data_IF_558098070267
#
_entry.id   IF_558098070267
#
_cell.length_a   1.000
_cell.length_b   1.000
_cell.length_c   1.000
_cell.angle_alpha   90.00
_cell.angle_beta   90.00
_cell.angle_gamma   90.00
#
_symmetry.space_group_name_H-M   'P 1'
#
loop_
_entity.id
_entity.type
_entity.pdbx_description
1 polymer ?
#
# COMPACT_ATOMS: atom_id res chain seq x y z
N UNK A 1 -26.30 47.23 -7.10
CA UNK A 1 -26.74 46.32 -7.97
C UNK A 1 -25.87 45.37 -8.92
N UNK A 2 -24.89 46.52 -9.69
CA UNK A 2 -23.75 45.70 -10.29
C UNK A 2 -22.42 45.04 -9.13
N UNK A 3 -22.23 45.71 -8.08
CA UNK A 3 -21.08 45.10 -7.32
C UNK A 3 -21.65 43.88 -6.38
N UNK A 4 -23.22 43.50 -6.49
CA UNK A 4 -23.57 42.08 -5.87
C UNK A 4 -23.59 41.25 -6.92
N UNK A 5 -23.42 41.44 -7.98
CA UNK A 5 -23.20 40.36 -9.37
C UNK A 5 -21.69 40.19 -9.18
N UNK A 6 -20.93 40.92 -9.11
CA UNK A 6 -19.58 40.48 -8.91
C UNK A 6 -19.45 39.88 -8.04
N UNK A 7 -19.60 40.58 -6.80
CA UNK A 7 -19.22 39.26 -5.53
C UNK A 7 -20.06 37.55 -5.88
N UNK A 8 -21.46 37.78 -6.21
CA UNK A 8 -21.86 36.50 -6.62
C UNK A 8 -21.08 35.76 -7.87
N UNK A 9 -20.45 36.23 -8.97
CA UNK A 9 -20.04 36.26 -10.02
C UNK A 9 -18.68 34.87 -9.11
N UNK A 10 -17.82 36.01 -8.49
CA UNK A 10 -16.63 35.71 -7.90
C UNK A 10 -16.50 34.21 -6.96
N UNK A 11 -17.54 34.38 -6.43
CA UNK A 11 -17.94 33.29 -5.26
C UNK A 11 -18.47 32.26 -6.11
N UNK A 12 -18.74 32.32 -6.79
CA UNK A 12 -19.44 31.34 -7.94
C UNK A 12 -17.96 30.58 -8.21
N UNK A 13 -17.31 30.94 -9.08
CA UNK A 13 -15.90 30.61 -9.85
C UNK A 13 -15.05 29.72 -9.01
N UNK A 14 -14.72 30.49 -7.21
CA UNK A 14 -14.58 29.77 -6.32
C UNK A 14 -14.94 28.65 -6.10
N UNK A 15 -16.02 28.28 -5.51
CA UNK A 15 -17.07 26.84 -5.82
C UNK A 15 -16.73 26.09 -6.67
N UNK A 16 -16.79 26.28 -7.90
CA UNK A 16 -16.03 25.29 -9.21
C UNK A 16 -14.81 24.83 -9.29
N UNK A 17 -13.96 26.25 -8.69
CA UNK A 17 -12.31 25.74 -8.51
C UNK A 17 -12.23 24.52 -6.91
N UNK A 18 -13.04 25.01 -6.21
CA UNK A 18 -12.62 24.05 -4.76
C UNK A 18 -13.70 22.48 -4.98
N UNK A 19 -14.63 22.33 -5.61
CA UNK A 19 -15.27 20.92 -6.25
C UNK A 19 -14.60 20.33 -7.00
N UNK A 20 -13.54 21.23 -8.21
CA UNK A 20 -12.78 20.04 -8.96
C UNK A 20 -11.64 19.78 -8.47
N UNK A 21 -10.83 20.37 -7.07
CA UNK A 21 -9.73 20.50 -6.19
C UNK A 21 -9.81 19.19 -5.35
N UNK A 22 -10.77 18.82 -4.50
CA UNK A 22 -11.29 18.07 -3.63
C UNK A 22 -10.92 16.95 -3.77
N UNK A 23 -11.66 16.36 -4.76
CA UNK A 23 -11.44 14.49 -5.02
C UNK A 23 -10.10 14.38 -5.16
N UNK A 24 -9.30 15.05 -5.93
CA UNK A 24 -7.47 14.96 -6.47
C UNK A 24 -7.02 14.84 -5.11
N UNK A 25 -7.03 16.23 -4.32
CA UNK A 25 -6.43 16.33 -2.78
C UNK A 25 -6.85 14.90 -1.83
N UNK A 26 -8.15 14.65 -1.70
CA UNK A 26 -8.61 12.87 -0.98
C UNK A 26 -7.55 11.85 -1.31
N UNK A 27 -7.60 11.69 -2.77
CA UNK A 27 -7.08 10.14 -3.35
C UNK A 27 -5.55 10.75 -3.11
N UNK A 28 -5.06 11.63 -3.14
CA UNK A 28 -3.26 11.77 -2.88
C UNK A 28 -3.28 11.70 -1.56
N UNK A 29 -4.03 11.91 -0.48
CA UNK A 29 -4.07 11.86 1.02
C UNK A 29 -4.32 10.53 1.41
N UNK A 30 -5.03 9.23 0.62
CA UNK A 30 -5.32 8.23 0.70
C UNK A 30 -4.10 7.69 0.24
N UNK A 31 -3.74 8.11 -0.84
CA UNK A 31 -2.33 6.64 -1.18
C UNK A 31 -0.98 7.32 -0.27
N UNK A 32 -1.00 8.28 -0.17
CA UNK A 32 0.30 8.88 0.99
C UNK A 32 -0.02 7.94 2.42
N UNK A 33 -1.17 7.78 3.12
CA UNK A 33 -1.40 7.23 4.14
C UNK A 33 -1.14 5.98 3.74
N UNK A 34 -1.59 5.03 2.49
CA UNK A 34 -1.39 3.55 1.98
C UNK A 34 0.05 3.38 2.17
N UNK A 35 0.75 4.12 1.03
CA UNK A 35 2.48 4.28 1.05
C UNK A 35 3.07 3.78 2.32
N UNK A 36 3.25 5.57 3.33
CA UNK A 36 3.64 4.64 4.60
C UNK A 36 3.49 3.77 5.28
N UNK A 37 2.26 3.21 4.97
CA UNK A 37 1.75 2.10 6.00
C UNK A 37 2.73 0.59 5.23
N UNK A 38 2.41 0.80 3.93
CA UNK A 38 3.25 0.25 2.65
C UNK A 38 4.47 -0.17 3.42
N UNK A 39 5.38 1.08 3.34
CA UNK A 39 7.12 1.35 4.43
C UNK A 39 7.31 0.59 5.57
N UNK A 40 6.33 0.96 6.51
CA UNK A 40 6.09 0.44 7.89
C UNK A 40 6.05 -1.28 7.72
N UNK A 41 4.61 -1.78 6.72
CA UNK A 41 4.96 -3.41 6.83
C UNK A 41 6.42 -3.72 6.53
N UNK A 42 7.21 -2.75 5.44
CA UNK A 42 8.38 -3.54 4.73
C UNK A 42 9.43 -3.57 5.86
N UNK A 43 9.36 -2.20 6.63
CA UNK A 43 10.53 -2.52 7.70
C UNK A 43 10.14 -3.27 8.75
N UNK A 44 8.68 -3.94 9.14
CA UNK A 44 8.61 -4.62 10.11
C UNK A 44 9.26 -6.25 9.29
N UNK A 45 8.69 -6.19 8.04
CA UNK A 45 9.31 -7.85 7.24
C UNK A 45 10.73 -7.76 7.03
N UNK A 46 11.63 -6.47 7.30
CA UNK A 46 13.40 -6.15 7.49
C UNK A 46 13.61 -6.56 8.69
N UNK A 47 12.82 -6.22 9.79
CA UNK A 47 12.80 -6.45 11.43
C UNK A 47 13.08 -7.89 11.64
N UNK A 48 11.84 -8.82 11.12
CA UNK A 48 11.28 -9.91 10.77
C UNK A 48 12.86 -10.96 10.71
N UNK A 49 13.27 -10.74 9.08
CA UNK A 49 14.23 -11.11 8.57
C UNK A 49 15.92 -10.94 9.53
N UNK A 50 16.26 -9.88 10.01
CA UNK A 50 17.10 -9.64 11.01
C UNK A 50 16.81 -10.06 12.22
N UNK A 51 16.02 -10.73 12.74
CA UNK A 51 15.28 -11.25 13.83
C UNK A 51 15.86 -12.58 14.12
N UNK A 52 15.20 -13.27 12.63
CA UNK A 52 14.89 -14.45 11.96
C UNK A 52 16.55 -15.16 11.31
N UNK A 53 17.73 -14.50 11.43
CA UNK A 53 18.85 -14.97 10.52
C UNK A 53 19.18 -14.56 8.93
N UNK A 54 18.25 -13.79 8.47
CA UNK A 54 17.82 -13.28 7.27
C UNK A 54 16.85 -14.94 6.50
N UNK A 55 16.16 -15.20 7.51
CA UNK A 55 14.96 -15.98 6.88
C UNK A 55 13.87 -15.81 7.05
N UNK A 56 12.92 -15.32 5.60
CA UNK A 56 11.93 -14.75 5.42
C UNK A 56 10.60 -15.62 5.88
N UNK A 57 9.73 -14.35 6.07
CA UNK A 57 8.20 -15.19 7.30
C UNK A 57 7.68 -16.41 6.33
N UNK A 58 6.84 -16.75 6.95
CA UNK A 58 6.04 -17.74 6.48
C UNK A 58 5.04 -17.30 5.63
N UNK A 59 4.02 -17.98 4.60
CA UNK A 59 3.01 -17.52 3.84
C UNK A 59 1.89 -17.10 4.63
N UNK A 60 1.50 -15.98 4.48
CA UNK A 60 0.17 -15.40 5.38
C UNK A 60 -1.23 -15.46 4.07
N UNK A 61 -1.75 -16.42 4.60
CA UNK A 61 -3.19 -15.59 3.89
C UNK A 61 -3.47 -14.94 3.35
N UNK A 62 -4.28 -14.18 2.62
CA UNK A 62 -4.91 -12.67 2.39
C UNK A 62 -6.26 -12.88 3.01
N UNK A 63 -6.35 -11.88 4.12
CA UNK A 63 -6.92 -11.72 5.76
C UNK A 63 -7.24 -10.52 5.58
N UNK A 64 -8.51 -9.79 5.75
CA UNK A 64 -8.88 -8.70 6.22
C UNK A 64 -8.08 -7.80 7.11
N UNK A 65 -7.53 -6.91 7.28
CA UNK A 65 -6.90 -6.08 8.09
C UNK A 65 -8.07 -5.85 9.50
N UNK A 66 -7.67 -6.19 10.63
CA UNK A 66 -8.99 -5.98 11.83
C UNK A 66 -8.10 -5.37 12.67
N UNK A 67 -8.61 -4.54 13.60
CA UNK A 67 -7.43 -3.82 14.85
C UNK A 67 -6.53 -2.95 14.45
N UNK A 68 -6.48 -2.76 13.23
CA UNK A 68 -5.12 -1.50 12.93
C UNK A 68 -3.63 -2.37 13.45
N UNK A 69 -2.99 -4.02 12.66
CA UNK A 69 -2.15 -4.47 13.02
C UNK A 69 -2.35 -5.73 11.78
N UNK A 70 -1.32 -5.63 10.98
CA UNK A 70 -0.42 -6.66 10.37
C UNK A 70 0.33 -7.46 11.17
N UNK A 71 0.54 -8.81 11.37
CA UNK A 71 1.29 -9.83 12.12
C UNK A 71 2.06 -10.77 11.09
N UNK A 72 3.54 -10.61 11.22
CA UNK A 72 4.55 -10.81 9.99
C UNK A 72 5.01 -12.47 10.79
N UNK A 73 5.01 -13.33 10.13
CA UNK A 73 5.38 -14.84 10.99
C UNK A 73 4.42 -15.61 11.26
N UNK A 74 4.58 -16.58 11.80
CA UNK A 74 3.94 -17.71 12.42
C UNK A 74 3.10 -17.14 13.27
N UNK A 75 1.61 -17.58 13.03
CA UNK A 75 0.58 -17.00 14.09
C UNK A 75 1.10 -17.77 15.67
N UNK A 76 1.90 -18.74 15.61
CA UNK A 76 2.40 -19.03 16.86
C UNK A 76 3.51 -19.30 16.92
N UNK A 77 4.16 -18.48 17.65
CA UNK A 77 5.81 -18.88 17.28
C UNK A 77 6.14 -17.59 18.08
N UNK A 78 7.53 -17.76 18.81
CA UNK A 78 9.04 -16.83 19.14
C UNK A 78 9.31 -15.48 17.61
N UNK A 79 8.97 -14.32 18.22
CA UNK A 79 9.55 -13.62 16.80
C UNK A 79 8.95 -13.53 15.71
N UNK A 80 7.19 -13.09 16.34
CA UNK A 80 6.44 -12.06 15.20
C UNK A 80 6.90 -10.94 15.43
N UNK A 81 6.48 -9.98 14.10
CA UNK A 81 6.79 -8.70 14.07
C UNK A 81 5.46 -8.30 14.10
N UNK A 82 4.65 -7.49 14.72
CA UNK A 82 3.40 -6.45 14.61
C UNK A 82 3.78 -5.41 14.37
N UNK A 83 3.48 -5.22 13.23
CA UNK A 83 3.08 -3.91 12.41
C UNK A 83 1.80 -2.98 12.93
N UNK A 84 1.44 -1.66 13.26
CA UNK A 84 0.65 -1.21 13.33
C UNK A 84 0.22 -0.07 11.76
N UNK A 85 -1.05 -0.57 11.30
CA UNK A 85 -1.43 0.21 10.12
C UNK A 85 -2.44 1.11 10.54
N UNK A 86 -3.44 2.18 9.42
CA UNK A 86 -4.32 2.42 9.62
C UNK A 86 -5.33 1.92 8.89
N UNK A 87 -6.78 2.23 8.72
CA UNK A 87 -7.96 1.51 7.53
C UNK A 87 -7.30 1.64 6.44
N UNK A 88 -6.50 2.30 5.46
CA UNK A 88 -5.85 2.06 4.63
C UNK A 88 -5.15 0.75 3.61
N UNK A 89 -4.75 0.12 5.33
CA UNK A 89 -4.84 -1.48 4.39
C UNK A 89 -5.94 -2.02 4.67
N UNK A 90 -6.55 -2.60 3.77
CA UNK A 90 -7.79 -3.63 3.68
C UNK A 90 -7.50 -4.96 3.85
N UNK A 91 -6.57 -5.32 3.40
CA UNK A 91 -6.03 -6.36 3.39
C UNK A 91 -4.65 -6.94 2.97
N UNK A 92 -4.20 -8.14 3.74
CA UNK A 92 -2.64 -8.12 4.01
C UNK A 92 -2.40 -9.47 3.61
N UNK A 93 -1.37 -9.66 2.74
CA UNK A 93 -0.76 -11.39 2.91
C UNK A 93 0.73 -11.67 2.79
N UNK A 94 1.00 -12.47 2.69
CA UNK A 94 2.69 -13.03 2.15
C UNK A 94 2.24 -13.93 1.59
N UNK A 95 3.36 -14.04 0.39
CA UNK A 95 3.16 -15.41 -0.55
C UNK A 95 4.49 -15.36 -1.02
N UNK A 96 4.40 -17.16 -1.65
CA UNK A 96 6.15 -17.40 -2.70
C UNK A 96 5.59 -16.68 -3.92
N UNK A 97 4.35 -16.44 -4.58
CA UNK A 97 4.16 -16.17 -5.88
C UNK A 97 2.90 -14.91 -5.57
N UNK A 98 3.10 -14.09 -6.28
CA UNK A 98 2.18 -12.78 -6.76
C UNK A 98 0.67 -13.46 -7.02
N UNK A 99 -0.13 -12.92 -6.38
CA UNK A 99 -1.57 -12.82 -6.41
C UNK A 99 -2.72 -11.90 -6.48
N UNK A 100 -1.77 -10.87 -6.14
CA UNK A 100 -2.26 -9.39 -6.21
C UNK A 100 -2.46 -8.74 -7.59
N UNK A 101 -3.77 -8.52 -7.73
CA UNK A 101 -3.94 -7.50 -9.33
C UNK A 101 -4.48 -5.95 -8.43
N UNK A 102 -4.69 -5.10 -9.70
CA UNK A 102 -5.91 -4.20 -9.62
C UNK A 102 -7.33 -4.11 -8.96
N UNK A 103 -7.57 -4.99 -9.34
CA UNK A 103 -8.78 -5.77 -9.02
C UNK A 103 -9.24 -6.60 -7.63
N UNK A 104 -8.19 -6.87 -6.72
CA UNK A 104 -8.30 -6.82 -5.60
C UNK A 104 -8.53 -5.75 -4.54
N UNK A 105 -8.88 -4.90 -5.12
CA UNK A 105 -9.82 -3.70 -4.20
C UNK A 105 -7.98 -2.47 -3.57
N UNK A 106 -8.80 -1.20 -3.70
CA UNK A 106 -7.94 -0.55 -2.82
C UNK A 106 -7.21 -1.07 -1.25
N UNK A 107 -6.11 -0.33 -1.06
CA UNK A 107 -5.84 -0.70 0.23
C UNK A 107 -5.14 -1.98 0.06
N UNK A 108 -5.15 -3.14 -0.16
CA UNK A 108 -5.11 -4.72 -0.72
C UNK A 108 -2.96 -4.37 -0.91
N UNK A 109 -2.50 -5.25 0.62
CA UNK A 109 -1.02 -5.28 0.45
C UNK A 109 -0.65 -6.92 0.08
N UNK A 110 0.44 -6.95 -0.21
CA UNK A 110 0.80 -8.03 -0.81
C UNK A 110 2.28 -8.07 -0.70
N UNK A 111 3.28 -9.31 0.27
CA UNK A 111 4.72 -9.42 0.42
C UNK A 111 4.80 -10.45 -0.75
N UNK A 112 5.64 -10.04 -1.19
CA UNK A 112 5.78 -11.04 -2.56
C UNK A 112 7.89 -11.78 -1.71
N UNK A 113 7.31 -13.05 -1.66
CA UNK A 113 9.49 -13.50 -1.56
C UNK A 113 9.60 -14.13 -2.30
N UNK A 114 11.22 -14.10 -2.45
CA UNK A 114 12.60 -13.97 -3.64
C UNK A 114 11.88 -13.44 -4.88
N UNK A 115 11.32 -11.90 -4.78
CA UNK A 115 10.89 -11.06 -5.79
C UNK A 115 11.66 -9.57 -5.10
N UNK A 116 12.06 -8.74 -6.67
CA UNK A 116 11.77 -7.80 -6.97
C UNK A 116 11.25 -6.80 -7.65
N UNK A 117 11.06 -5.81 -7.29
CA UNK A 117 10.07 -5.08 -7.99
C UNK A 117 10.99 -4.72 -9.80
N UNK A 118 9.80 -4.80 -10.43
CA UNK A 118 10.30 -4.37 -12.30
C UNK A 118 10.58 -2.86 -11.84
N UNK A 119 11.05 -2.83 -13.12
CA UNK A 119 12.05 -1.02 -13.56
C UNK A 119 10.40 0.09 -13.44
N UNK A 120 9.53 -0.19 -13.86
CA UNK A 120 8.46 0.45 -13.66
C UNK A 120 8.00 0.45 -11.90
N UNK A 121 8.28 -0.21 -11.23
CA UNK A 121 7.82 -0.61 -9.88
C UNK A 121 5.95 -0.73 -10.22
N UNK A 122 5.53 -1.56 -11.03
CA UNK A 122 3.91 -1.82 -10.92
C UNK A 122 3.70 -3.33 -10.97
N UNK A 123 5.24 -3.99 -10.68
CA UNK A 123 5.22 -5.55 -10.69
C UNK A 123 6.13 -5.61 -9.72
N UNK A 124 6.44 -7.46 -9.69
CA UNK A 124 7.66 -8.30 -9.31
C UNK A 124 8.12 -8.86 -10.51
N UNK A 125 9.16 -8.85 -9.99
CA UNK A 125 10.46 -10.55 -10.96
C UNK A 125 10.69 -11.14 -10.18
N UNK A 126 10.88 -12.74 -10.42
CA UNK A 126 10.93 -13.67 -9.16
C UNK A 126 12.35 -14.20 -9.87
N UNK A 127 12.65 -13.96 -11.30
CA UNK A 127 13.87 -14.81 -12.14
C UNK A 127 15.14 -13.41 -11.86
N UNK A 128 16.29 -14.72 -11.88
CA UNK A 128 17.27 -14.02 -11.10
C UNK A 128 17.55 -12.56 -9.81
N UNK A 129 16.67 -13.35 -9.05
CA UNK A 129 16.87 -12.91 -7.78
C UNK A 129 17.29 -13.06 -6.63
N UNK A 130 17.98 -12.84 -4.87
CA UNK A 130 18.29 -13.57 -3.91
C UNK A 130 17.18 -14.39 -3.53
N UNK A 131 17.34 -15.30 -3.44
CA UNK A 131 16.50 -15.85 -2.12
C UNK A 131 15.63 -15.51 -1.19
N UNK A 132 16.65 -14.28 -0.55
CA UNK A 132 16.35 -12.94 0.37
C UNK A 132 15.75 -12.09 0.56
N UNK A 133 15.36 -11.76 -1.17
CA UNK A 133 14.77 -10.73 -1.15
C UNK A 133 13.73 -10.97 -1.25
N UNK A 134 12.83 -9.83 -1.11
CA UNK A 134 11.16 -9.32 -0.95
C UNK A 134 10.66 -8.26 -1.50
N UNK A 135 9.85 -8.53 -1.96
CA UNK A 135 9.11 -6.72 -2.48
C UNK A 135 7.65 -6.86 -1.85
N UNK A 136 7.08 -5.49 -1.43
CA UNK A 136 5.75 -5.43 -1.42
C UNK A 136 4.95 -4.95 -2.34
N UNK A 137 4.05 -5.46 -2.79
CA UNK A 137 2.63 -4.74 -3.62
C UNK A 137 1.99 -4.32 -3.00
N UNK A 138 1.37 -3.05 -3.75
CA UNK A 138 -0.04 -2.38 -3.06
C UNK A 138 -0.61 -1.62 -4.08
N UNK A 139 -2.26 -2.09 -3.39
CA UNK A 139 -3.04 -1.30 -5.16
C UNK A 139 -3.42 0.55 -4.14
N UNK A 140 -3.41 0.95 -4.85
CA UNK A 140 -3.51 2.57 -5.10
C UNK A 140 -4.51 3.06 -5.65
N UNK A 141 -4.76 4.22 -4.93
CA UNK A 141 -5.47 5.11 -6.54
C UNK A 141 -5.45 5.51 -7.69
N UNK A 142 -5.39 5.14 -9.07
CA UNK A 142 -5.05 6.17 -10.16
C UNK A 142 -5.90 7.21 -10.39
N UNK A 143 -5.08 8.09 -11.47
CA UNK A 143 -6.56 8.84 -12.01
C UNK A 143 -7.11 8.51 -13.10
N UNK A 144 -7.15 6.80 -13.68
CA UNK A 144 -8.02 6.17 -14.41
C UNK A 144 -8.66 4.83 -13.95
N UNK A 145 -8.25 4.59 -12.75
CA UNK A 145 -8.60 2.93 -12.34
C UNK A 145 -7.16 3.01 -11.27
N UNK A 146 -7.66 2.34 -10.23
CA UNK A 146 -6.46 1.48 -9.57
C UNK A 146 -5.42 0.94 -10.05
N UNK A 147 -4.01 1.19 -9.32
CA UNK A 147 -2.91 0.92 -10.07
C UNK A 147 -1.83 0.09 -9.04
N UNK A 148 -1.26 -1.06 -9.46
CA UNK A 148 -0.12 -2.00 -8.23
C UNK A 148 1.09 -0.52 -8.55
N UNK A 149 1.51 -0.37 -7.37
CA UNK A 149 2.73 -0.37 -6.68
C UNK A 149 3.82 -1.35 -6.07
N UNK A 150 4.69 -0.82 -6.04
CA UNK A 150 5.88 -2.04 -5.81
C UNK A 150 7.01 -1.37 -5.20
N UNK A 151 7.46 -1.95 -4.03
CA UNK A 151 8.72 -1.12 -3.16
C UNK A 151 9.07 -2.71 -2.63
N UNK A 152 11.09 -1.96 -2.91
CA UNK A 152 11.90 -3.39 -2.79
C UNK A 152 12.20 -3.19 -1.24
N UNK A 153 12.28 -4.28 -0.69
CA UNK A 153 12.90 -4.92 0.80
C UNK A 153 14.20 -5.00 0.70
#
# INVERSE_FOLDING_TARGET
>A
IIEVLIVLAIAGLIMVVVFLAVPALNRNSRNNALSTNANNIMSGVGTYVSNNNGTLPANVAAAAVSGGKVTIGATTGVNQEVVKVDSSVTNFSIVDAKSITTTSGIGAVQVVKKAQCNDTKTDVVTTGVSSRSYALLYVAEGSGGDILKCIDG
#
